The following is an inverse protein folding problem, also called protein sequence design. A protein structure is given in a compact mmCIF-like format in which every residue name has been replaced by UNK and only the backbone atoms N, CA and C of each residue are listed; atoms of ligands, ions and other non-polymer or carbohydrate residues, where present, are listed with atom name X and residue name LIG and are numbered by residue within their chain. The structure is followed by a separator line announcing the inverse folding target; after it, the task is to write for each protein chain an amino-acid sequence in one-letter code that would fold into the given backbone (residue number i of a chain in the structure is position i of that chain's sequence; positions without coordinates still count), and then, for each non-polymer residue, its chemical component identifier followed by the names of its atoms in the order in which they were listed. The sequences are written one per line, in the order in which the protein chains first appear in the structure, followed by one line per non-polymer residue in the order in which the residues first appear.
data_IF_568889795009
#
_entry.id   IF_568889795009
#
_cell.length_a   1.000
_cell.length_b   1.000
_cell.length_c   1.000
_cell.angle_alpha   90.00
_cell.angle_beta   90.00
_cell.angle_gamma   90.00
#
_symmetry.space_group_name_H-M   'P 1'
#
loop_
_entity.id
_entity.type
_entity.pdbx_description
1 polymer ?
#
# COMPACT_ATOMS: atom_id res chain seq x y z
N UNK A 1 4.91 -20.89 -2.28
CA UNK A 1 6.46 -20.68 -1.31
C UNK A 1 5.16 -20.49 0.46
N UNK A 2 5.64 -21.02 1.24
CA UNK A 2 5.51 -20.67 2.92
C UNK A 2 6.17 -19.91 3.53
N UNK A 3 5.41 -18.30 3.61
CA UNK A 3 6.25 -17.33 4.68
C UNK A 3 7.06 -18.28 5.71
N UNK A 4 8.32 -17.54 5.93
CA UNK A 4 9.15 -17.87 7.11
C UNK A 4 8.73 -17.74 8.20
N UNK A 5 7.71 -18.32 8.94
CA UNK A 5 6.96 -18.13 9.99
C UNK A 5 7.88 -17.64 11.44
N UNK A 6 8.74 -16.84 10.92
CA UNK A 6 10.06 -17.17 12.00
C UNK A 6 10.02 -15.68 12.81
N UNK A 7 9.66 -14.37 12.52
CA UNK A 7 9.64 -13.71 13.04
C UNK A 7 9.00 -12.37 13.77
N UNK A 8 7.63 -13.47 13.36
CA UNK A 8 6.35 -12.56 13.64
C UNK A 8 6.94 -12.43 16.08
N UNK A 9 6.97 -13.21 16.19
CA UNK A 9 6.91 -13.32 17.66
C UNK A 9 7.98 -11.90 18.04
N UNK A 10 9.33 -11.78 17.42
CA UNK A 10 10.28 -11.16 17.73
C UNK A 10 9.48 -9.69 17.34
N UNK A 11 8.96 -9.71 16.34
CA UNK A 11 8.63 -8.17 15.93
C UNK A 11 7.99 -7.37 16.88
N UNK A 12 6.77 -8.70 17.12
CA UNK A 12 5.63 -8.48 18.11
C UNK A 12 6.31 -7.96 19.56
N UNK A 13 7.26 -8.78 20.62
CA UNK A 13 7.49 -8.27 21.56
C UNK A 13 8.60 -7.12 21.42
N UNK A 14 9.53 -6.77 19.90
CA UNK A 14 9.78 -5.47 19.99
C UNK A 14 9.20 -4.26 19.94
N UNK A 15 8.07 -4.61 19.24
CA UNK A 15 6.79 -3.23 19.66
C UNK A 15 6.25 -2.99 20.26
N UNK A 16 5.83 -4.19 21.25
CA UNK A 16 5.49 -3.91 22.65
C UNK A 16 6.68 -3.11 23.88
N UNK A 17 7.71 -4.04 23.25
CA UNK A 17 9.05 -2.98 24.25
C UNK A 17 8.95 -1.43 23.68
N UNK A 18 8.82 -1.20 22.45
CA UNK A 18 9.01 0.16 22.30
C UNK A 18 7.52 0.42 22.75
N UNK A 19 6.77 0.19 22.62
CA UNK A 19 5.53 1.03 23.06
C UNK A 19 5.44 1.09 24.96
N UNK A 20 6.02 0.02 25.38
CA UNK A 20 6.24 0.60 26.80
C UNK A 20 7.03 1.68 27.00
N UNK A 21 8.24 1.89 26.42
CA UNK A 21 9.03 2.48 26.44
C UNK A 21 8.59 4.54 26.25
N UNK A 22 7.86 4.55 25.21
CA UNK A 22 6.76 5.47 25.12
C UNK A 22 5.65 5.86 25.53
N UNK A 23 5.09 4.59 26.17
CA UNK A 23 4.03 5.43 27.52
C UNK A 23 4.37 5.29 29.15
N UNK A 24 5.73 5.78 29.12
CA UNK A 24 6.92 5.42 30.02
C UNK A 24 6.66 6.32 31.38
N UNK A 25 7.37 7.20 31.83
CA UNK A 25 7.40 8.16 32.48
C UNK A 25 7.76 9.66 32.22
N UNK A 26 8.51 9.72 30.61
CA UNK A 26 8.36 10.59 29.35
C UNK A 26 7.55 10.30 28.46
N UNK A 27 6.14 10.38 28.50
CA UNK A 27 5.28 9.90 26.97
C UNK A 27 6.17 10.54 25.85
N UNK A 28 5.70 9.72 24.61
CA UNK A 28 5.47 10.33 23.35
C UNK A 28 5.09 9.53 23.19
N UNK A 29 3.97 10.51 22.77
CA UNK A 29 1.98 9.77 22.27
C UNK A 29 2.64 9.74 21.01
N UNK A 30 2.79 10.11 19.97
CA UNK A 30 3.05 10.59 18.39
C UNK A 30 4.05 9.23 18.07
N UNK A 31 4.99 8.85 19.45
CA UNK A 31 5.56 7.54 18.75
C UNK A 31 4.59 6.03 19.57
N UNK A 32 4.28 6.28 20.46
CA UNK A 32 3.34 5.29 20.98
C UNK A 32 2.31 5.05 19.93
N UNK A 33 1.57 6.42 19.48
CA UNK A 33 0.73 5.78 18.53
C UNK A 33 1.03 5.36 16.69
N UNK A 34 2.25 5.68 16.53
CA UNK A 34 3.00 5.05 15.25
C UNK A 34 3.39 3.81 15.76
N UNK A 35 3.74 3.01 17.00
CA UNK A 35 3.59 1.95 17.58
C UNK A 35 2.76 0.88 17.55
N UNK A 36 1.43 1.26 17.77
CA UNK A 36 0.17 0.69 17.53
C UNK A 36 -0.67 0.61 16.63
N UNK A 37 -0.10 1.54 15.18
CA UNK A 37 -0.43 1.19 13.82
C UNK A 37 0.29 0.04 13.32
N UNK A 38 1.76 0.14 14.01
CA UNK A 38 2.86 -1.14 13.28
C UNK A 38 2.02 -2.17 13.96
N UNK A 39 1.88 -2.36 15.41
CA UNK A 39 0.99 -3.44 15.61
C UNK A 39 0.36 -4.17 15.14
N UNK A 40 -0.87 -3.00 14.58
CA UNK A 40 -1.82 -3.53 14.22
C UNK A 40 -1.97 -4.09 13.00
N UNK A 41 -0.82 -3.52 11.99
CA UNK A 41 -0.83 -4.04 10.61
C UNK A 41 0.22 -5.46 10.69
N UNK A 42 0.81 -5.68 11.89
CA UNK A 42 1.56 -6.81 12.18
C UNK A 42 0.72 -7.87 12.43
N UNK A 43 -0.56 -7.84 13.03
CA UNK A 43 -1.68 -8.61 13.82
C UNK A 43 -2.90 -8.89 12.62
N UNK A 44 -3.03 -7.98 11.97
CA UNK A 44 -4.05 -7.38 11.21
C UNK A 44 -4.78 -9.26 10.59
N UNK A 45 -4.01 -9.45 9.93
CA UNK A 45 -4.08 -11.08 9.18
C UNK A 45 -4.54 -12.11 9.86
N UNK A 46 -3.56 -12.23 11.03
CA UNK A 46 -4.16 -13.59 11.55
C UNK A 46 -5.32 -13.04 13.37
N UNK A 47 -5.63 -11.74 13.45
CA UNK A 47 -6.70 -11.38 14.53
C UNK A 47 -6.60 -10.55 13.87
N UNK A 48 -7.83 -9.85 13.10
CA UNK A 48 -8.59 -8.34 13.12
C UNK A 48 -9.02 -7.80 14.45
N UNK A 49 -9.66 -8.46 15.06
CA UNK A 49 -9.92 -7.96 16.05
C UNK A 49 -8.83 -6.98 17.25
N UNK A 50 -8.12 -8.25 17.31
CA UNK A 50 -6.82 -7.35 17.90
C UNK A 50 -5.97 -6.40 17.73
N UNK A 51 -6.23 -6.43 15.86
CA UNK A 51 -5.93 -4.67 15.20
C UNK A 51 -6.65 -3.97 15.65
N UNK A 52 -7.86 -4.06 15.48
CA UNK A 52 -8.84 -3.19 15.88
C UNK A 52 -8.72 -2.76 17.10
N UNK A 53 -8.51 -3.76 18.24
CA UNK A 53 -8.02 -3.00 19.84
C UNK A 53 -7.15 -2.24 20.07
N UNK A 54 -6.09 -2.40 18.91
CA UNK A 54 -4.53 -1.47 19.32
C UNK A 54 -5.06 -0.45 18.35
N UNK A 55 -5.63 -0.32 17.03
CA UNK A 55 -6.24 0.72 17.23
C UNK A 55 -6.99 1.90 18.04
N UNK A 56 -8.04 1.43 18.44
CA UNK A 56 -8.90 2.19 19.18
C UNK A 56 -8.54 3.12 20.37
N UNK A 57 -6.93 2.62 20.58
CA UNK A 57 -6.00 3.16 21.77
C UNK A 57 -5.22 4.85 21.29
N UNK A 58 -5.22 4.97 20.32
CA UNK A 58 -4.72 5.73 19.28
C UNK A 58 -4.82 6.80 19.45
N UNK A 59 -5.21 7.97 20.18
CA UNK A 59 -5.27 8.99 20.89
C UNK A 59 -4.72 9.85 20.80
N UNK A 60 -4.56 11.67 20.49
CA UNK A 60 -3.65 12.33 20.33
C UNK A 60 -3.18 12.52 19.13
N UNK A 61 -1.50 13.36 19.08
CA UNK A 61 -0.89 13.64 18.05
C UNK A 61 -0.24 12.18 17.38
N UNK A 62 0.00 12.17 16.08
CA UNK A 62 0.17 11.18 15.22
C UNK A 62 0.97 11.93 13.66
N UNK A 63 2.00 11.01 13.65
CA UNK A 63 2.52 10.91 12.67
C UNK A 63 1.86 11.07 11.43
N UNK A 64 1.56 11.92 9.92
CA UNK A 64 1.01 11.81 9.42
C UNK A 64 0.75 10.48 8.67
N UNK A 65 2.43 9.91 8.19
CA UNK A 65 1.64 8.69 7.77
C UNK A 65 1.68 7.47 8.63
N UNK A 66 1.77 7.23 9.81
CA UNK A 66 0.86 6.68 10.61
C UNK A 66 -0.41 6.69 10.87
N UNK A 67 -0.77 7.94 10.47
CA UNK A 67 -2.87 8.15 10.71
C UNK A 67 -3.03 7.62 8.92
N UNK A 68 -1.94 7.53 8.25
CA UNK A 68 -2.65 7.45 6.98
C UNK A 68 -2.98 5.97 6.88
N UNK A 69 -1.51 5.18 7.44
CA UNK A 69 -1.69 3.72 7.49
C UNK A 69 -2.32 3.28 8.60
N UNK A 70 -3.35 3.79 9.62
CA UNK A 70 -4.19 3.76 10.46
C UNK A 70 -5.74 4.09 9.50
N UNK A 71 -6.14 4.84 8.64
CA UNK A 71 -6.86 4.83 8.17
C UNK A 71 -7.10 3.47 6.64
N UNK A 72 -6.02 3.40 6.49
CA UNK A 72 -5.98 1.58 5.44
C UNK A 72 -6.08 0.61 6.17
N UNK A 73 -6.09 0.63 7.19
CA UNK A 73 -6.56 -0.73 8.23
C UNK A 73 -7.45 -0.75 8.74
N UNK A 74 -7.75 0.49 9.27
CA UNK A 74 -9.45 0.46 9.56
C UNK A 74 -10.46 0.43 8.12
N UNK A 75 -10.07 0.88 7.03
CA UNK A 75 -10.92 0.38 6.19
C UNK A 75 -10.83 -0.98 5.28
N UNK A 76 -9.79 -1.23 6.03
CA UNK A 76 -10.15 -3.01 5.77
C UNK A 76 -10.98 -4.25 6.62
N UNK A 77 -10.71 -3.42 8.34
CA UNK A 77 -11.47 -3.91 9.41
C UNK A 77 -13.03 -4.05 9.29
N UNK A 78 -13.77 -2.41 8.39
CA UNK A 78 -14.64 -2.35 8.15
C UNK A 78 -15.23 -2.35 7.23
N UNK A 79 -14.72 -3.54 6.47
CA UNK A 79 -15.30 -4.28 5.06
C UNK A 79 -16.64 -4.56 5.47
N UNK A 80 -17.20 -5.28 6.41
CA UNK A 80 -18.65 -5.37 6.82
C UNK A 80 -19.33 -4.61 6.54
N UNK A 81 -18.80 -3.44 7.50
CA UNK A 81 -19.57 -2.04 7.29
C UNK A 81 -19.32 -1.09 6.14
N UNK A 82 -19.69 -1.44 5.07
CA UNK A 82 -19.66 -0.38 3.38
C UNK A 82 -19.34 1.06 3.41
N UNK A 83 -20.19 1.75 4.60
CA UNK A 83 -20.01 3.20 4.82
C UNK A 83 -19.45 3.43 5.91
N UNK A 84 -18.57 2.59 6.63
CA UNK A 84 -17.58 2.85 7.51
C UNK A 84 -16.24 2.86 6.90
N UNK A 85 -16.38 1.47 6.01
CA UNK A 85 -15.01 1.30 4.99
C UNK A 85 -14.23 2.72 4.10
N UNK A 86 -15.83 3.10 3.33
CA UNK A 86 -16.06 3.95 2.39
C UNK A 86 -15.03 5.40 3.03
N UNK A 87 -15.64 6.24 4.26
CA UNK A 87 -14.67 6.94 5.15
C UNK A 87 -13.63 7.04 5.45
N UNK A 88 -12.75 5.47 5.87
CA UNK A 88 -11.46 5.00 6.03
C UNK A 88 -10.75 5.40 4.77
N UNK A 89 -11.67 4.72 3.73
CA UNK A 89 -10.71 5.05 1.97
C UNK A 89 -10.61 6.48 1.31
N UNK A 90 -11.87 7.32 1.78
CA UNK A 90 -11.53 8.81 1.29
C UNK A 90 -10.97 9.19 2.31
N UNK A 91 -10.48 9.38 3.55
CA UNK A 91 -9.74 9.82 4.26
C UNK A 91 -8.05 9.25 3.69
N UNK A 92 -8.16 8.18 3.42
CA UNK A 92 -6.73 7.35 3.07
C UNK A 92 -6.23 8.25 1.84
N UNK A 93 -7.45 8.29 0.62
CA UNK A 93 -7.26 9.28 -0.28
C UNK A 93 -6.60 10.16 -0.18
N UNK A 94 -6.69 10.94 0.72
CA UNK A 94 -6.94 12.40 0.92
C UNK A 94 -5.52 12.73 0.99
N UNK A 95 -5.21 11.88 2.01
CA UNK A 95 -3.90 11.73 2.79
C UNK A 95 -2.51 11.39 1.74
N UNK A 96 -2.61 10.75 1.55
CA UNK A 96 -1.99 9.99 0.32
C UNK A 96 -1.90 10.52 -0.71
N UNK A 97 -2.91 12.04 -1.17
CA UNK A 97 -2.17 12.68 -2.19
C UNK A 97 -1.83 14.16 -1.29
N UNK A 98 -1.90 14.43 0.28
CA UNK A 98 -1.29 15.70 0.49
C UNK A 98 0.61 15.12 0.58
N UNK A 99 0.59 13.45 1.54
CA UNK A 99 1.76 13.34 1.29
C UNK A 99 2.73 12.70 -0.01
N UNK A 100 1.63 12.78 -1.13
CA UNK A 100 2.51 12.31 -2.68
C UNK A 100 2.84 11.07 -2.15
N UNK A 101 2.02 10.26 -1.45
CA UNK A 101 2.83 8.73 -1.24
C UNK A 101 1.54 7.42 -1.98
N UNK A 102 2.15 7.60 -3.02
CA UNK A 102 1.84 6.37 -4.29
C UNK A 102 1.08 5.04 -3.85
N UNK A 103 1.96 4.55 -2.90
CA UNK A 103 1.17 3.29 -2.49
C UNK A 103 -0.19 3.46 -1.47
N UNK A 104 -0.12 4.43 -0.60
CA UNK A 104 -1.54 4.69 -0.30
C UNK A 104 -2.68 4.87 -0.78
N UNK A 105 -1.99 5.87 -1.79
CA UNK A 105 -3.30 6.46 -2.94
C UNK A 105 -3.44 4.81 -3.52
N UNK A 106 -2.85 3.97 -3.89
CA UNK A 106 -3.40 2.83 -4.78
C UNK A 106 -4.06 1.59 -3.63
N UNK A 107 -3.83 2.04 -2.51
CA UNK A 107 -4.74 1.06 -1.48
C UNK A 107 -5.89 1.96 -1.16
N UNK A 108 -6.24 2.68 -1.42
CA UNK A 108 -7.26 3.94 -0.92
C UNK A 108 -8.38 3.29 -2.30
N UNK A 109 -7.96 3.50 -3.42
CA UNK A 109 -8.56 3.59 -4.72
C UNK A 109 -9.07 2.12 -5.04
N UNK A 110 -8.12 1.30 -4.29
CA UNK A 110 -8.30 -0.23 -4.42
C UNK A 110 -9.83 -0.80 -3.32
N UNK A 111 -9.13 0.11 -1.95
CA UNK A 111 -10.50 0.15 -0.86
C UNK A 111 -11.57 0.33 -1.51
N UNK A 112 -11.54 1.20 -2.22
CA UNK A 112 -13.08 2.22 -2.50
C UNK A 112 -13.81 1.60 -3.74
N UNK A 113 -13.17 1.02 -4.45
CA UNK A 113 -13.64 -0.08 -5.72
C UNK A 113 -14.14 -1.04 -4.77
N UNK A 114 -13.54 -2.02 -3.98
CA UNK A 114 -13.76 -2.97 -3.01
C UNK A 114 -15.42 -2.45 -2.31
N UNK A 115 -15.08 -1.74 -1.59
CA UNK A 115 -16.62 -1.26 -0.93
C UNK A 115 -17.67 -0.89 -2.48
N UNK A 116 -17.47 -0.05 -2.96
CA UNK A 116 -18.37 0.11 -4.49
C UNK A 116 -18.88 -1.30 -4.76
N UNK A 117 -17.96 -2.75 -5.11
CA UNK A 117 -18.61 -4.04 -5.34
C UNK A 117 -19.21 -4.43 -4.18
N UNK A 118 -18.94 -3.90 -3.20
CA UNK A 118 -20.06 -4.82 -1.49
C UNK A 118 -21.37 -3.91 -2.22
N UNK A 119 -21.25 -2.22 -2.32
CA UNK A 119 -22.70 -1.59 -2.66
C UNK A 119 -23.55 -1.66 -4.00
N UNK A 120 -23.13 -3.04 -5.02
CA UNK A 120 -23.68 -3.62 -6.23
C UNK A 120 -23.00 -2.60 -6.90
N UNK A 121 -22.00 -1.46 -6.98
CA UNK A 121 -21.99 -0.51 -7.91
C UNK A 121 -20.39 -0.98 -8.33
N UNK A 122 -20.81 -1.47 -10.02
CA UNK A 122 -19.97 -1.66 -10.62
C UNK A 122 -19.26 -1.03 -11.37
N UNK A 123 -19.89 -0.19 -11.63
CA UNK A 123 -19.25 1.05 -12.45
C UNK A 123 -18.40 1.82 -11.13
N UNK A 124 -18.66 1.99 -10.61
CA UNK A 124 -17.45 2.89 -9.85
C UNK A 124 -16.69 1.60 -9.71
N UNK A 125 -16.74 0.65 -9.56
CA UNK A 125 -15.72 -0.05 -8.71
C UNK A 125 -15.08 0.01 -9.93
N UNK A 126 -15.29 -0.27 -11.22
CA UNK A 126 -14.40 -0.42 -12.32
C UNK A 126 -13.80 0.99 -12.48
N UNK A 127 -14.05 2.19 -12.03
CA UNK A 127 -13.57 3.39 -12.04
C UNK A 127 -12.60 3.93 -10.88
N UNK A 128 -12.58 2.91 -10.08
CA UNK A 128 -11.81 3.06 -8.87
C UNK A 128 -10.74 2.19 -8.85
N UNK A 129 -11.05 1.14 -9.90
CA UNK A 129 -9.70 -0.17 -9.83
C UNK A 129 -8.67 0.20 -11.24
N UNK A 130 -9.64 1.24 -12.02
CA UNK A 130 -8.59 2.01 -12.72
C UNK A 130 -7.88 3.04 -12.22
N UNK A 131 -8.40 3.69 -11.74
CA UNK A 131 -7.37 4.79 -10.29
C UNK A 131 -6.77 4.11 -9.95
N UNK A 132 -6.86 2.69 -9.33
CA UNK A 132 -5.28 2.22 -8.82
C UNK A 132 -4.72 1.42 -9.64
N UNK A 133 -4.98 0.97 -10.86
CA UNK A 133 -3.72 0.54 -11.79
C UNK A 133 -2.83 1.96 -12.26
N UNK A 134 -3.75 3.11 -12.73
CA UNK A 134 -3.00 4.11 -13.19
C UNK A 134 -1.92 4.46 -12.04
N UNK A 135 -2.58 4.28 -11.38
CA UNK A 135 -1.00 5.07 -9.51
C UNK A 135 -0.15 3.83 -10.01
N UNK A 136 -0.52 1.93 -10.18
CA UNK A 136 0.62 1.77 -10.63
C UNK A 136 1.76 1.39 -11.69
N UNK A 137 0.79 1.87 -12.93
CA UNK A 137 1.51 2.54 -13.95
C UNK A 137 2.62 3.61 -14.11
N UNK A 138 1.97 4.74 -13.15
CA UNK A 138 3.04 5.78 -12.83
C UNK A 138 4.18 5.03 -11.95
N UNK A 139 4.12 4.21 -10.63
CA UNK A 139 4.99 3.68 -10.05
C UNK A 139 5.97 2.94 -10.59
N UNK A 140 5.44 2.32 -12.08
CA UNK A 140 5.96 1.22 -12.74
C UNK A 140 6.91 2.08 -14.12
N UNK A 141 7.03 3.23 -14.25
CA UNK A 141 7.37 4.61 -14.85
C UNK A 141 9.34 4.44 -13.79
N UNK A 142 8.99 4.06 -12.39
CA UNK A 142 10.27 4.56 -11.27
C UNK A 142 10.98 3.54 -11.79
N UNK A 143 12.34 3.72 -11.55
CA UNK A 143 13.27 2.26 -11.44
C UNK A 143 13.42 2.01 -10.20
N UNK A 144 13.26 1.10 -9.81
CA UNK A 144 13.16 0.35 -8.52
C UNK A 144 14.67 0.45 -7.67
N UNK A 145 14.75 1.34 -6.57
CA UNK A 145 16.00 1.64 -6.29
C UNK A 145 16.22 1.44 -4.77
N UNK A 146 16.03 0.89 -4.01
CA UNK A 146 15.71 0.22 -2.56
C UNK A 146 14.27 -0.15 -2.20
N UNK A 147 13.15 0.30 -3.07
CA UNK A 147 12.01 -0.18 -2.88
C UNK A 147 12.04 -1.78 -2.43
N UNK A 148 12.18 -2.27 -1.14
CA UNK A 148 12.31 -3.42 -0.48
C UNK A 148 11.09 -4.46 -1.81
N UNK A 149 11.80 -5.66 -1.80
CA UNK A 149 11.71 -6.36 -2.84
C UNK A 149 9.88 -7.12 -2.93
N UNK A 150 9.27 -7.44 -2.01
CA UNK A 150 8.31 -7.88 -1.44
C UNK A 150 7.20 -6.69 -1.74
N UNK A 151 6.96 -5.50 -1.63
CA UNK A 151 5.85 -4.41 -2.00
C UNK A 151 5.14 -4.55 -3.20
N UNK A 152 5.97 -4.57 -4.47
CA UNK A 152 5.94 -4.50 -5.89
C UNK A 152 5.52 -5.25 -6.52
N UNK A 153 5.17 -6.57 -5.96
CA UNK A 153 5.03 -7.92 -6.58
C UNK A 153 3.77 -8.47 -6.01
N UNK A 154 3.71 -8.90 -4.70
CA UNK A 154 2.88 -9.93 -4.24
C UNK A 154 1.32 -8.79 -3.86
N UNK A 155 1.02 -8.21 -3.74
CA UNK A 155 -0.42 -7.18 -3.47
C UNK A 155 -0.91 -6.37 -4.44
N UNK A 156 0.40 -5.94 -5.34
CA UNK A 156 -0.64 -5.31 -6.45
C UNK A 156 -1.24 -5.91 -7.52
N UNK A 157 -1.38 -7.54 -7.48
CA UNK A 157 -2.10 -8.06 -8.67
C UNK A 157 -3.68 -8.14 -8.10
N UNK A 158 -3.34 -7.50 -7.07
CA UNK A 158 -4.97 -7.50 -6.34
C UNK A 158 -6.08 -6.99 -6.95
N UNK A 159 -5.51 -5.09 -7.47
CA UNK A 159 -6.67 -4.27 -8.46
C UNK A 159 -6.83 -4.38 -9.96
N UNK A 160 -5.43 -5.46 -10.75
CA UNK A 160 -5.79 -6.30 -11.53
C UNK A 160 -6.65 -7.09 -11.73
N UNK A 161 -6.39 -7.76 -11.22
CA UNK A 161 -7.95 -8.93 -10.95
C UNK A 161 -9.20 -8.59 -10.40
N UNK A 162 -9.59 -7.57 -9.66
CA UNK A 162 -10.38 -7.16 -9.52
C UNK A 162 -11.23 -6.56 -10.50
N UNK A 163 -10.25 -5.65 -11.29
CA UNK A 163 -10.95 -4.94 -12.39
C UNK A 163 -11.25 -5.92 -13.74
N UNK A 164 -10.82 -6.91 -13.85
CA UNK A 164 -10.60 -8.08 -14.58
C UNK A 164 -12.13 -8.61 -14.37
N UNK A 165 -12.13 -8.63 -13.10
CA UNK A 165 -13.47 -9.16 -12.68
C UNK A 165 -14.91 -8.48 -12.64
N UNK A 166 -14.39 -7.26 -12.30
CA UNK A 166 -15.91 -6.08 -12.76
C UNK A 166 -16.10 -6.04 -14.12
N UNK A 167 -14.97 -5.71 -14.71
CA UNK A 167 -15.45 -5.46 -16.84
C UNK A 167 -16.03 -6.49 -16.91
N UNK A 168 -15.65 -7.92 -16.71
CA UNK A 168 -16.51 -9.59 -17.15
C UNK A 168 -17.75 -9.02 -16.83
N UNK A 169 -17.90 -8.74 -15.71
CA UNK A 169 -19.44 -8.93 -15.06
C UNK A 169 -20.38 -7.61 -16.19
N UNK A 170 -19.84 -6.13 -16.27
CA UNK A 170 -20.68 -5.25 -17.07
C UNK A 170 -20.65 -5.72 -18.57
N UNK A 171 -20.05 -7.36 -18.65
CA UNK A 171 -19.96 -7.52 -19.95
C UNK A 171 -18.89 -7.02 -20.87
N UNK A 172 -17.92 -5.87 -20.22
CA UNK A 172 -16.92 -5.34 -20.78
C UNK A 172 -15.82 -6.08 -21.68
N UNK A 173 -15.83 -7.49 -22.00
CA UNK A 173 -14.75 -8.48 -22.22
C UNK A 173 -13.53 -7.70 -23.49
N UNK A 174 -13.86 -6.95 -23.78
CA UNK A 174 -12.43 -6.28 -24.51
C UNK A 174 -11.88 -5.28 -23.61
N UNK A 175 -12.49 -4.79 -22.87
CA UNK A 175 -11.53 -4.17 -21.52
C UNK A 175 -11.05 -4.89 -21.43
N UNK A 176 -11.68 -6.31 -20.33
CA UNK A 176 -10.95 -7.39 -19.19
C UNK A 176 -9.88 -7.84 -19.56
N UNK A 177 -9.71 -8.03 -21.17
CA UNK A 177 -8.78 -8.21 -22.14
C UNK A 177 -7.54 -7.33 -21.94
N UNK A 178 -7.76 -5.99 -22.47
CA UNK A 178 -7.29 -5.28 -22.36
C UNK A 178 -6.52 -5.03 -21.14
N UNK A 179 -7.17 -4.36 -19.91
CA UNK A 179 -6.48 -4.29 -18.67
C UNK A 179 -5.51 -5.67 -18.41
N UNK A 180 -5.89 -7.26 -18.21
CA UNK A 180 -5.40 -8.30 -18.03
C UNK A 180 -3.47 -8.09 -19.42
N UNK A 181 -3.39 -7.88 -20.52
CA UNK A 181 -2.00 -7.18 -21.17
C UNK A 181 -2.06 -6.15 -20.71
N UNK A 182 -2.12 -4.83 -20.16
CA UNK A 182 -1.66 -3.99 -19.38
C UNK A 182 -0.95 -4.59 -18.25
N UNK A 183 -1.44 -5.33 -17.70
CA UNK A 183 -0.67 -5.43 -16.25
C UNK A 183 0.65 -6.59 -16.36
N UNK A 184 -0.14 -7.60 -17.91
CA UNK A 184 1.15 -8.28 -18.08
C UNK A 184 2.14 -7.77 -18.50
N UNK A 185 1.92 -6.74 -19.24
CA UNK A 185 2.94 -5.48 -19.96
C UNK A 185 4.23 -4.64 -18.80
N UNK A 186 3.34 -4.74 -17.86
CA UNK A 186 4.12 -4.18 -16.20
C UNK A 186 4.67 -4.78 -15.77
N UNK A 187 4.36 -6.12 -15.17
CA UNK A 187 5.14 -7.06 -14.36
C UNK A 187 6.78 -7.32 -15.64
N UNK A 188 6.29 -7.76 -16.65
CA UNK A 188 7.33 -8.39 -17.69
C UNK A 188 8.08 -7.23 -17.61
N UNK A 189 8.49 -5.79 -17.95
CA UNK A 189 8.96 -5.06 -18.06
C UNK A 189 9.64 -4.94 -16.40
N UNK A 190 8.91 -4.92 -15.09
CA UNK A 190 9.22 -4.75 -14.07
C UNK A 190 10.79 -6.02 -13.94
N UNK A 191 10.22 -7.42 -14.26
CA UNK A 191 11.30 -8.33 -14.20
C UNK A 191 12.52 -7.79 -15.28
N UNK A 192 12.51 -7.34 -16.87
CA UNK A 192 13.46 -7.02 -17.46
C UNK A 192 14.26 -5.96 -17.11
N UNK A 193 14.05 -5.09 -16.23
CA UNK A 193 14.20 -3.90 -15.40
C UNK A 193 15.48 -4.53 -14.27
N UNK A 194 14.91 -5.35 -13.55
CA UNK A 194 15.51 -5.85 -12.49
C UNK A 194 16.86 -6.63 -13.23
N UNK A 195 16.53 -7.53 -13.88
CA UNK A 195 17.46 -8.52 -14.95
C UNK A 195 18.52 -7.37 -15.21
N UNK A 196 18.28 -6.42 -15.84
CA UNK A 196 19.02 -5.40 -16.33
C UNK A 196 20.38 -4.84 -15.63
N UNK A 197 19.76 -4.67 -13.84
CA UNK A 197 20.23 -4.30 -12.77
C UNK A 197 21.13 -5.27 -12.71
N UNK A 198 20.21 -6.65 -12.42
CA UNK A 198 21.75 -7.80 -11.69
C UNK A 198 22.85 -7.63 -12.75
N UNK A 199 22.31 -7.65 -13.93
CA UNK A 199 23.82 -7.74 -14.98
C UNK A 199 24.51 -6.57 -15.06
N UNK A 200 24.56 -5.59 -14.06
CA UNK A 200 25.28 -4.49 -14.33
C UNK A 200 26.88 -4.31 -13.58
N UNK A 201 27.71 -4.44 -14.39
CA UNK A 201 29.07 -4.31 -13.45
C UNK A 201 29.37 -2.87 -12.51
N UNK A 202 30.01 -3.25 -11.61
CA UNK A 202 30.45 -1.74 -10.50
C UNK A 202 30.46 -0.90 -11.14
N UNK A 203 30.98 -0.62 -12.19
CA UNK A 203 31.07 1.19 -12.47
C UNK A 203 29.56 1.22 -12.78
N UNK A 204 29.13 0.66 -13.67
CA UNK A 204 27.65 1.09 -14.05
C UNK A 204 26.63 1.09 -13.07
N UNK A 205 26.81 0.30 -12.18
CA UNK A 205 25.70 0.31 -10.82
C UNK A 205 26.05 2.16 -10.14
N UNK A 206 27.25 2.00 -9.86
CA UNK A 206 28.12 3.13 -9.25
C UNK A 206 27.29 4.58 -10.34
N UNK A 207 27.14 4.39 -11.46
CA UNK A 207 26.99 5.77 -12.16
C UNK A 207 25.10 5.57 -12.47
N UNK A 208 24.31 4.31 -12.32
CA UNK A 208 23.36 4.50 -12.18
C UNK A 208 22.88 4.73 -10.89
N UNK A 209 23.23 4.65 -9.96
CA UNK A 209 22.86 4.91 -8.57
C UNK A 209 23.17 7.01 -8.59
N UNK A 210 24.27 6.98 -9.29
CA UNK A 210 24.55 8.36 -9.36
C UNK A 210 23.11 9.27 -10.06
N UNK A 211 22.94 9.11 -11.16
CA UNK A 211 21.56 9.48 -12.03
C UNK A 211 20.38 9.47 -10.98
N UNK A 212 19.99 8.34 -10.73
CA UNK A 212 18.89 8.30 -9.57
C UNK A 212 18.77 9.12 -8.93
N UNK A 213 20.32 9.42 -7.84
CA UNK A 213 20.34 10.03 -7.00
C UNK A 213 19.79 11.68 -7.42
N UNK A 214 19.98 11.86 -8.29
CA UNK A 214 19.89 13.57 -9.21
C UNK A 214 18.53 13.67 -9.28
N UNK A 215 17.98 12.35 -10.30
CA UNK A 215 16.70 12.62 -10.12
C UNK A 215 15.64 12.56 -9.35
N UNK A 216 15.45 11.64 -7.98
CA UNK A 216 15.13 12.32 -6.97
C UNK A 216 15.43 13.31 -6.23
N UNK A 217 16.46 14.21 -6.31
CA UNK A 217 17.17 15.33 -5.86
C UNK A 217 15.77 16.37 -6.87
N UNK A 218 15.89 15.77 -8.17
CA UNK A 218 15.16 16.76 -8.99
C UNK A 218 13.44 17.01 -8.80
N UNK A 219 13.03 15.96 -8.53
CA UNK A 219 12.11 15.78 -8.39
C UNK A 219 11.08 16.09 -6.70
N UNK A 220 11.96 16.08 -5.85
CA UNK A 220 12.02 16.69 -4.40
C UNK A 220 11.66 18.26 -5.18
N UNK A 221 12.17 18.68 -5.39
CA UNK A 221 12.30 20.11 -6.08
C UNK A 221 10.51 20.77 -6.71
N UNK A 222 10.55 19.78 -7.57
CA UNK A 222 9.64 19.81 -8.26
C UNK A 222 7.86 19.50 -7.87
N UNK A 223 8.07 19.52 -6.41
CA UNK A 223 6.27 19.25 -5.64
C UNK A 223 6.66 20.06 -4.68
#
# INVERSE_FOLDING_TARGET
MARPRFELPRARALLLEALAAYTGPCPNVTEANNVRVNLAFLVMEEDPDEARRVLEQVSGAEQPEARAWRHALLGRISMADPPQAKLHFEKLAEEARQLGHEVLAWQAELGLGQVAERQGDLREAVRRYRAAEAVLDRQSLLVPVNGGQRFLLEDKDESQRRLVGALLAEGEVAAAFQAARDARRRSVWALAVKDTLAGLGPADRDGFAEALARFEAARAQAR
#
